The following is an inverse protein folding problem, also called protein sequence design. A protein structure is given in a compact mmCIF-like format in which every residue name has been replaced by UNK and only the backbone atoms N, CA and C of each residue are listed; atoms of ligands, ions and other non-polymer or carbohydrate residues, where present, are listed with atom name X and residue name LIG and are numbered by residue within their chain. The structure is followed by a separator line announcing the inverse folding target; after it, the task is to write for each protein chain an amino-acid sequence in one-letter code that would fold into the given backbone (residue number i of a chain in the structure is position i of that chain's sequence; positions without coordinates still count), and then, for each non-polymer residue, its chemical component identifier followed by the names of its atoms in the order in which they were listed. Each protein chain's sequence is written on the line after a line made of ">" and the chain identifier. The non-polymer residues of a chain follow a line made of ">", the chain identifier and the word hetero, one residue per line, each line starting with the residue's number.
data_IF_335024232411
#
_entry.id   IF_335024232411
#
_cell.length_a   1.000
_cell.length_b   1.000
_cell.length_c   1.000
_cell.angle_alpha   90.00
_cell.angle_beta   90.00
_cell.angle_gamma   90.00
#
_symmetry.space_group_name_H-M   'P 1'
#
loop_
_entity.id
_entity.type
_entity.pdbx_description
1 polymer ?
#
# COMPACT_ATOMS: atom_id res chain seq x y z
N UNK A 1 4.30 18.81 -43.81
CA UNK A 1 3.92 18.74 -42.91
C UNK A 1 4.38 18.47 -41.68
N UNK A 2 3.20 19.19 -40.46
CA UNK A 2 4.20 19.51 -39.41
C UNK A 2 2.85 18.05 -38.17
N UNK A 3 3.43 16.90 -37.63
CA UNK A 3 2.50 16.22 -37.15
C UNK A 3 2.20 16.71 -35.43
N UNK A 4 1.34 17.15 -35.02
CA UNK A 4 0.74 17.57 -33.69
C UNK A 4 0.49 16.20 -32.73
N UNK A 5 0.90 15.98 -31.46
CA UNK A 5 0.73 15.42 -30.69
C UNK A 5 -0.34 15.42 -29.95
N UNK A 6 -1.15 15.24 -29.30
CA UNK A 6 -2.19 16.10 -28.31
C UNK A 6 -2.48 14.74 -27.20
N UNK A 7 -2.38 14.49 -26.14
CA UNK A 7 -2.73 13.44 -24.99
C UNK A 7 -4.46 13.86 -24.45
N UNK A 8 -5.49 13.19 -24.64
CA UNK A 8 -6.43 13.13 -24.03
C UNK A 8 -6.71 12.40 -22.95
N UNK A 9 -7.14 12.97 -21.69
CA UNK A 9 -6.92 12.19 -20.94
C UNK A 9 -6.00 10.73 -20.48
N UNK A 10 -4.59 11.46 -19.94
CA UNK A 10 -3.96 10.33 -19.61
C UNK A 10 -3.72 10.22 -18.23
N UNK A 11 -3.38 9.05 -17.75
CA UNK A 11 -3.62 8.56 -16.32
C UNK A 11 -2.30 8.38 -15.54
N UNK A 12 -2.07 9.45 -14.45
CA UNK A 12 -0.94 9.36 -14.56
C UNK A 12 -0.08 8.19 -13.64
N UNK A 13 1.13 7.46 -13.55
CA UNK A 13 1.13 6.91 -12.64
C UNK A 13 2.48 7.58 -11.62
N UNK A 14 2.51 7.84 -10.55
CA UNK A 14 3.73 8.28 -9.54
C UNK A 14 4.37 6.67 -9.23
N UNK A 15 5.82 6.91 -9.18
CA UNK A 15 6.77 5.99 -8.45
C UNK A 15 7.59 6.68 -7.43
N UNK A 16 8.27 5.69 -6.50
CA UNK A 16 9.06 6.47 -5.77
C UNK A 16 9.73 5.20 -5.27
N UNK A 17 10.94 5.90 -4.62
CA UNK A 17 12.15 5.03 -3.85
C UNK A 17 12.10 5.69 -2.88
N UNK A 18 11.68 4.77 -1.17
CA UNK A 18 11.95 5.09 -0.05
C UNK A 18 13.43 4.83 0.17
N UNK A 19 13.91 5.93 1.26
CA UNK A 19 15.23 5.91 1.45
C UNK A 19 15.37 4.64 2.67
N UNK A 20 16.61 4.74 2.76
CA UNK A 20 16.81 3.27 3.45
C UNK A 20 15.37 1.78 3.10
N UNK A 21 15.07 1.71 2.14
CA UNK A 21 14.43 0.96 1.72
C UNK A 21 14.57 -0.46 2.20
N UNK A 22 15.90 -0.96 2.20
CA UNK A 22 16.02 -2.10 2.70
C UNK A 22 16.04 -2.83 4.21
N UNK A 23 16.61 -1.72 5.05
CA UNK A 23 16.25 -1.87 6.30
C UNK A 23 14.73 -1.34 6.86
N UNK A 24 13.82 -0.80 6.18
CA UNK A 24 12.39 -1.02 6.34
C UNK A 24 11.84 -1.85 6.13
N UNK A 25 12.30 -2.68 4.93
CA UNK A 25 11.43 -3.64 4.50
C UNK A 25 11.97 -5.21 5.36
N UNK A 26 13.07 -5.20 5.73
CA UNK A 26 13.77 -6.22 6.80
C UNK A 26 12.56 -5.97 8.41
N UNK A 27 12.55 -4.75 8.70
CA UNK A 27 11.35 -4.18 9.54
C UNK A 27 10.12 -4.98 9.44
N UNK A 28 9.57 -4.19 8.44
CA UNK A 28 7.94 -4.86 8.02
C UNK A 28 7.95 -6.82 7.99
N UNK A 29 9.27 -6.96 6.99
CA UNK A 29 9.09 -8.45 7.35
C UNK A 29 9.00 -9.40 8.35
N UNK A 30 9.73 -9.10 9.29
CA UNK A 30 9.78 -9.05 10.82
C UNK A 30 8.37 -8.72 11.56
N UNK A 31 8.02 -7.97 11.63
CA UNK A 31 6.76 -7.77 12.12
C UNK A 31 5.57 -8.02 11.60
N UNK A 32 5.34 -8.16 10.40
CA UNK A 32 4.24 -8.67 9.28
C UNK A 32 4.44 -10.41 9.79
N UNK A 33 5.19 -11.38 9.86
CA UNK A 33 5.76 -12.67 10.40
C UNK A 33 5.57 -12.54 11.87
N UNK A 34 5.56 -11.93 12.27
CA UNK A 34 4.87 -11.94 14.24
C UNK A 34 3.66 -11.67 14.12
N UNK A 35 3.23 -10.88 13.49
CA UNK A 35 2.20 -10.91 13.58
C UNK A 35 0.72 -11.52 13.07
N UNK A 36 1.35 -12.48 11.86
CA UNK A 36 0.29 -13.56 11.36
C UNK A 36 0.61 -14.79 12.14
N UNK A 37 1.33 -14.68 13.23
CA UNK A 37 1.54 -15.92 14.17
C UNK A 37 1.16 -15.84 15.30
N UNK A 38 0.50 -14.74 15.93
CA UNK A 38 -0.61 -14.14 16.86
C UNK A 38 -2.34 -13.96 16.43
N UNK A 39 -2.17 -13.61 15.28
CA UNK A 39 -3.75 -13.26 15.07
C UNK A 39 -3.95 -14.42 13.81
N UNK A 40 -4.88 -14.61 13.72
CA UNK A 40 -5.65 -15.78 12.21
C UNK A 40 -5.67 -14.62 11.56
N UNK A 41 -5.82 -13.60 11.35
CA UNK A 41 -6.08 -12.34 10.46
C UNK A 41 -7.72 -12.14 9.72
N UNK A 42 -8.32 -12.37 8.79
CA UNK A 42 -9.59 -12.07 8.37
C UNK A 42 -9.86 -13.34 6.50
N UNK A 43 -10.56 -13.46 6.40
CA UNK A 43 -10.60 -14.20 5.36
C UNK A 43 -11.83 -12.84 4.36
N UNK A 44 -10.87 -12.74 3.09
CA UNK A 44 -11.02 -11.69 2.34
C UNK A 44 -11.04 -12.24 1.17
N UNK A 45 -10.41 -11.59 0.09
CA UNK A 45 -9.95 -12.23 -1.49
C UNK A 45 -9.15 -13.21 -1.51
N UNK A 46 -8.25 -13.31 0.12
CA UNK A 46 -7.03 -14.64 0.05
C UNK A 46 -7.77 -15.64 -0.04
N UNK A 47 -7.19 -16.10 -0.95
CA UNK A 47 -7.40 -17.87 -1.20
C UNK A 47 -6.04 -18.96 -1.23
N UNK A 48 -6.79 -19.98 -1.09
CA UNK A 48 -5.34 -20.92 -1.04
C UNK A 48 -4.09 -21.00 0.36
N UNK A 49 -4.49 -20.98 1.18
CA UNK A 49 -3.69 -20.95 2.67
C UNK A 49 -3.07 -19.44 2.60
N UNK A 50 -3.38 -18.01 1.92
CA UNK A 50 -2.98 -17.13 1.94
C UNK A 50 -3.45 -16.37 3.30
N UNK A 51 -2.81 -15.75 4.17
CA UNK A 51 -2.98 -14.48 5.02
C UNK A 51 -3.56 -13.04 4.83
N UNK A 52 -4.41 -12.67 5.66
CA UNK A 52 -4.97 -11.50 5.55
C UNK A 52 -4.83 -10.51 7.05
N UNK A 53 -4.36 -9.83 7.22
CA UNK A 53 -4.30 -9.08 8.27
C UNK A 53 -5.74 -8.66 8.69
N UNK A 54 -5.71 -7.90 9.77
CA UNK A 54 -7.03 -6.88 10.42
C UNK A 54 -6.62 -5.45 9.85
N UNK A 55 -7.35 -4.85 9.17
CA UNK A 55 -7.36 -3.49 8.62
C UNK A 55 -6.12 -2.40 9.39
N UNK A 56 -6.09 -2.30 10.10
CA UNK A 56 -5.79 -1.68 11.55
C UNK A 56 -4.33 -1.22 11.13
N UNK A 57 -3.47 -1.89 10.57
CA UNK A 57 -1.97 -2.12 10.28
C UNK A 57 -1.58 -0.17 10.44
N UNK A 58 -2.31 0.71 10.15
CA UNK A 58 -1.88 1.99 10.06
C UNK A 58 -2.14 2.85 11.36
N UNK A 59 -2.44 2.40 12.45
CA UNK A 59 -2.98 2.71 13.76
C UNK A 59 -1.61 1.72 14.79
N UNK A 60 -0.92 0.69 14.13
CA UNK A 60 0.42 0.05 15.01
C UNK A 60 1.52 0.57 14.63
N UNK A 61 2.08 0.84 16.11
CA UNK A 61 3.34 1.45 16.17
C UNK A 61 4.67 0.73 15.44
N UNK A 62 4.82 -0.57 15.05
CA UNK A 62 5.36 -1.05 14.58
C UNK A 62 5.55 -0.37 12.66
N UNK A 63 4.16 0.14 12.41
CA UNK A 63 4.08 0.71 11.01
C UNK A 63 4.45 1.72 10.69
N UNK A 64 4.44 3.07 11.99
CA UNK A 64 4.99 4.25 11.68
C UNK A 64 5.54 4.50 10.52
N UNK A 65 7.22 4.00 10.54
CA UNK A 65 8.12 4.60 9.53
C UNK A 65 7.22 4.33 8.30
N UNK A 66 6.59 2.91 7.92
CA UNK A 66 6.40 2.93 6.62
C UNK A 66 4.86 3.98 6.33
N UNK A 67 4.40 4.36 6.95
CA UNK A 67 3.18 5.54 7.19
C UNK A 67 3.85 6.63 6.52
N UNK A 68 4.63 6.99 7.64
CA UNK A 68 5.19 8.44 7.46
C UNK A 68 5.80 8.53 5.85
N UNK A 69 6.36 7.32 5.11
CA UNK A 69 7.12 7.36 3.76
C UNK A 69 6.18 7.37 3.03
N UNK A 70 4.62 6.81 3.44
CA UNK A 70 3.55 7.33 2.51
C UNK A 70 2.98 8.38 2.13
N UNK A 71 2.87 8.93 3.48
CA UNK A 71 2.28 10.20 3.81
C UNK A 71 3.19 11.51 2.83
N UNK A 72 4.04 11.02 3.02
CA UNK A 72 4.92 12.36 2.88
C UNK A 72 5.14 12.10 0.83
N UNK A 73 4.92 11.19 0.42
CA UNK A 73 4.40 10.75 -0.90
C UNK A 73 3.37 10.98 -1.17
N UNK A 74 1.74 11.30 -0.45
CA UNK A 74 0.53 11.55 -0.36
C UNK A 74 0.48 13.33 -0.51
N UNK A 75 1.84 13.98 0.17
CA UNK A 75 1.59 15.11 0.27
C UNK A 75 2.40 15.82 -1.30
N UNK A 76 3.23 15.41 -1.90
CA UNK A 76 3.78 15.47 -2.57
C UNK A 76 3.14 15.19 -3.94
N UNK A 77 2.42 14.11 -4.22
CA UNK A 77 1.19 13.69 -5.18
C UNK A 77 0.37 15.06 -4.88
N UNK A 78 -0.48 15.16 -3.40
CA UNK A 78 -1.83 16.40 -4.04
C UNK A 78 -0.81 17.79 -3.86
N UNK A 79 0.63 17.89 -4.09
CA UNK A 79 0.97 19.41 -4.64
C UNK A 79 1.04 19.29 -5.92
N UNK A 80 1.12 18.17 -6.62
CA UNK A 80 1.36 17.99 -7.96
C UNK A 80 -0.11 18.54 -8.77
N UNK A 81 -0.94 17.50 -8.10
CA UNK A 81 -2.56 17.89 -8.48
C UNK A 81 -3.03 19.33 -7.97
N UNK A 82 -2.46 20.05 -7.27
CA UNK A 82 -2.53 21.58 -6.88
C UNK A 82 -3.71 21.27 -5.85
N UNK A 83 -4.09 20.14 -4.96
CA UNK A 83 -4.93 19.95 -3.84
C UNK A 83 -4.24 20.25 -2.41
N UNK A 84 -5.16 21.06 -1.95
CA UNK A 84 -5.01 21.75 -0.32
C UNK A 84 -5.69 20.98 0.45
N UNK A 85 -5.87 20.04 0.16
CA UNK A 85 -7.10 19.32 1.08
C UNK A 85 -6.34 18.42 2.16
N UNK A 86 -6.59 18.85 3.68
CA UNK A 86 -5.92 17.50 4.38
C UNK A 86 -6.28 15.93 3.98
N UNK A 87 -5.63 15.20 4.21
CA UNK A 87 -5.93 13.70 4.11
C UNK A 87 -5.57 12.74 5.30
N UNK A 88 -6.37 11.37 5.66
CA UNK A 88 -5.41 10.43 6.42
C UNK A 88 -5.99 9.34 5.82
N UNK A 89 -5.04 8.33 6.42
CA UNK A 89 -4.81 6.99 5.94
C UNK A 89 -6.53 6.07 6.44
N UNK A 90 -7.26 5.68 5.95
CA UNK A 90 -8.48 5.39 6.42
C UNK A 90 -8.40 3.76 7.15
N UNK A 91 -7.77 2.93 6.34
CA UNK A 91 -7.32 1.31 6.52
C UNK A 91 -5.57 1.02 5.90
N UNK A 92 -5.56 0.49 6.53
CA UNK A 92 -4.26 -0.22 5.76
C UNK A 92 -4.31 -1.97 6.33
N UNK A 93 -3.73 -2.64 5.65
CA UNK A 93 -3.87 -3.92 5.98
C UNK A 93 -1.87 -5.03 5.01
N UNK A 94 -1.71 -5.80 5.09
CA UNK A 94 -1.05 -7.00 4.63
C UNK A 94 -1.40 -8.12 4.15
N UNK A 95 -0.62 -8.74 3.26
CA UNK A 95 -0.95 -10.22 2.77
C UNK A 95 0.18 -10.66 3.23
N UNK A 96 -0.10 -11.89 3.52
CA UNK A 96 1.33 -13.12 2.81
C UNK A 96 0.77 -14.26 2.58
N UNK A 97 1.28 -14.26 0.66
CA UNK A 97 0.75 -15.41 0.14
C UNK A 97 1.85 -16.33 0.01
N UNK A 98 1.87 -17.34 0.49
CA UNK A 98 2.64 -18.43 0.30
C UNK A 98 2.39 -19.22 -0.57
N UNK A 99 3.48 -20.32 -1.25
CA UNK A 99 3.62 -20.61 -3.11
C UNK A 99 1.87 -21.25 -2.72
N UNK A 100 1.22 -21.18 -4.29
CA UNK A 100 -0.30 -21.55 -4.00
C UNK A 100 -1.23 -20.80 -3.56
N UNK A 101 -0.81 -19.62 -3.02
CA UNK A 101 -1.96 -18.79 -2.52
C UNK A 101 -1.83 -17.61 -3.18
N UNK A 102 -3.13 -17.11 -3.31
CA UNK A 102 -3.53 -16.19 -4.42
C UNK A 102 -4.98 -15.23 -3.70
N UNK A 103 -5.03 -13.81 -4.56
CA UNK A 103 -5.52 -13.34 -4.01
C UNK A 103 -7.12 -13.26 -5.11
N UNK A 104 -8.16 -13.27 -4.89
CA UNK A 104 -9.61 -13.43 -6.17
C UNK A 104 -9.21 -12.17 -6.58
N UNK A 105 -9.64 -12.06 -7.62
CA UNK A 105 -10.03 -11.17 -8.79
C UNK A 105 -11.05 -10.44 -7.43
N UNK A 106 -11.25 -8.82 -7.59
CA UNK A 106 -11.90 -8.18 -7.11
C UNK A 106 -11.93 -6.52 -7.50
N UNK A 107 -12.72 -5.82 -7.24
CA UNK A 107 -12.62 -4.00 -7.66
C UNK A 107 -12.85 -3.35 -5.90
N UNK A 108 -12.54 -2.35 -5.63
CA UNK A 108 -12.13 -1.65 -4.39
C UNK A 108 -13.44 -0.57 -5.27
N UNK A 109 -14.60 -0.19 -4.57
CA UNK A 109 -15.32 0.65 -4.45
C UNK A 109 -15.50 1.54 -4.10
N UNK A 110 -15.41 3.15 -4.94
CA UNK A 110 -14.72 4.28 -4.52
C UNK A 110 -16.27 4.72 -3.23
#
# INVERSE_FOLDING_TARGET
>A
MKIHRELLFPTPVYTGIFPDALNLNKHLFKHIKAWSKKEKGETRTNSGGGWHSPTDMNKREEYKPLIKHLSKMVEELFKDYGLEHPFFLGNMWCNINYPGAYNKVHVHTV
#
